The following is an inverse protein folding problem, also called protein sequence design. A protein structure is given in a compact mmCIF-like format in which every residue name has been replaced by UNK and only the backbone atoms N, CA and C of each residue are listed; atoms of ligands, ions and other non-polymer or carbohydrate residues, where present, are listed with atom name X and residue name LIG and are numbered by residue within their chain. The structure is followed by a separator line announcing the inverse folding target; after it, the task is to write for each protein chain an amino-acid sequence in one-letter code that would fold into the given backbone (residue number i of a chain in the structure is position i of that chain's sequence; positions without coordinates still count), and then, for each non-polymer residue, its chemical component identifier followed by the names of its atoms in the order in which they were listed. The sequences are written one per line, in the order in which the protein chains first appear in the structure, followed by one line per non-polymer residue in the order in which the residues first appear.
data_IF_313796168417
#
_entry.id   IF_313796168417
#
_cell.length_a   1.000
_cell.length_b   1.000
_cell.length_c   1.000
_cell.angle_alpha   90.00
_cell.angle_beta   90.00
_cell.angle_gamma   90.00
#
_symmetry.space_group_name_H-M   'P 1'
#
loop_
_entity.id
_entity.type
_entity.pdbx_description
1 polymer ?
#
# COMPACT_ATOMS: atom_id res chain seq x y z
N UNK A 1 30.54 19.19 5.44
CA UNK A 1 29.43 19.02 4.38
C UNK A 1 28.29 17.70 4.95
N UNK A 2 27.19 18.23 5.32
CA UNK A 2 26.26 16.91 5.67
C UNK A 2 25.81 16.03 4.62
N UNK A 3 25.75 14.99 4.64
CA UNK A 3 25.12 13.83 3.84
C UNK A 3 24.01 14.70 3.29
N UNK A 4 23.91 14.92 2.07
CA UNK A 4 22.81 15.53 1.32
C UNK A 4 21.71 14.49 1.39
N UNK A 5 20.62 14.95 2.39
CA UNK A 5 19.02 14.05 2.03
C UNK A 5 19.01 13.72 0.71
N UNK A 6 18.55 12.33 0.21
CA UNK A 6 17.68 11.46 -0.87
C UNK A 6 16.25 11.66 -0.26
N UNK A 7 15.74 11.90 -1.41
CA UNK A 7 14.31 12.29 -1.28
C UNK A 7 13.36 10.98 -3.08
N UNK A 8 12.54 10.10 -2.50
CA UNK A 8 12.08 9.68 -3.32
C UNK A 8 10.77 9.65 -3.51
N UNK A 9 9.82 10.50 -4.54
CA UNK A 9 8.02 11.20 -4.63
C UNK A 9 8.21 10.05 -5.49
N UNK A 10 6.55 9.17 -4.95
CA UNK A 10 6.03 8.29 -6.06
C UNK A 10 4.74 8.94 -5.80
N UNK A 11 3.79 8.31 -6.88
CA UNK A 11 2.45 8.99 -7.37
C UNK A 11 1.75 8.59 -8.51
N UNK A 12 0.52 7.50 -8.23
CA UNK A 12 -0.37 6.97 -9.38
C UNK A 12 -0.81 7.63 -10.39
N UNK A 13 -0.19 7.90 -11.76
CA UNK A 13 -0.34 8.59 -12.92
C UNK A 13 -1.54 8.37 -13.17
N UNK A 14 -2.12 7.33 -12.83
CA UNK A 14 -3.96 6.82 -13.48
C UNK A 14 -4.17 6.24 -12.17
N UNK A 15 -6.12 6.48 -12.44
CA UNK A 15 -6.52 5.67 -11.53
C UNK A 15 -6.69 4.21 -11.33
N UNK A 16 -6.18 4.01 -9.88
CA UNK A 16 -5.67 1.79 -9.87
C UNK A 16 -6.96 1.55 -10.16
N UNK A 17 -6.57 0.13 -10.59
CA UNK A 17 -8.27 -0.87 -11.20
C UNK A 17 -7.88 -1.84 -10.20
N UNK A 18 -8.78 -2.20 -9.55
CA UNK A 18 -8.95 -3.05 -8.19
C UNK A 18 -10.18 -4.33 -9.15
N UNK A 19 -9.42 -5.55 -9.41
CA UNK A 19 -10.33 -6.84 -9.33
C UNK A 19 -10.03 -7.74 -8.17
N UNK A 20 -10.75 -8.45 -7.70
CA UNK A 20 -10.93 -9.32 -6.69
C UNK A 20 -11.22 -10.95 -7.37
N UNK A 21 -10.14 -11.69 -7.33
CA UNK A 21 -10.19 -13.13 -7.58
C UNK A 21 -10.11 -13.66 -6.35
N UNK A 22 -10.09 -15.63 -6.23
CA UNK A 22 -10.00 -16.49 -5.64
C UNK A 22 -8.96 -16.34 -4.88
N UNK A 23 -7.65 -16.02 -5.23
CA UNK A 23 -6.25 -16.14 -4.96
C UNK A 23 -6.06 -15.01 -4.29
N UNK A 24 -6.89 -13.35 -4.39
CA UNK A 24 -6.52 -12.52 -3.88
C UNK A 24 -6.88 -11.17 -4.31
N UNK A 25 -6.54 -10.03 -4.48
CA UNK A 25 -6.98 -8.38 -4.83
C UNK A 25 -6.08 -8.29 -5.57
N UNK A 26 -6.31 -8.42 -6.87
CA UNK A 26 -5.27 -7.72 -8.37
C UNK A 26 -5.19 -6.21 -8.33
N UNK A 27 -4.53 -5.42 -7.85
CA UNK A 27 -4.21 -4.09 -8.00
C UNK A 27 -3.26 -3.59 -9.46
N UNK A 28 -3.78 -2.82 -10.22
CA UNK A 28 -3.13 -2.47 -11.39
C UNK A 28 -3.08 -0.97 -11.49
N UNK A 29 -2.00 -0.22 -11.23
CA UNK A 29 -1.67 1.12 -11.28
C UNK A 29 -0.68 1.51 -12.38
N UNK A 30 -0.41 2.72 -12.84
CA UNK A 30 0.25 3.38 -13.32
C UNK A 30 0.92 4.18 -12.83
N UNK A 31 2.30 3.84 -12.09
CA UNK A 31 3.00 4.96 -11.29
C UNK A 31 4.05 5.70 -11.85
N UNK A 32 4.43 7.06 -11.54
CA UNK A 32 5.50 7.64 -11.84
C UNK A 32 5.98 8.25 -10.30
N UNK A 33 7.61 8.34 -10.53
CA UNK A 33 8.21 8.57 -9.66
C UNK A 33 9.59 9.06 -9.82
N UNK A 34 10.40 9.90 -9.50
CA UNK A 34 10.81 10.83 -9.04
C UNK A 34 12.01 10.91 -7.60
N UNK A 35 13.22 10.57 -8.15
CA UNK A 35 14.14 11.12 -6.92
C UNK A 35 14.87 11.92 -6.91
N UNK A 36 15.34 13.07 -6.38
CA UNK A 36 15.90 13.79 -5.66
C UNK A 36 17.19 13.68 -4.56
N UNK A 37 18.41 13.98 -5.14
CA UNK A 37 19.56 14.05 -4.43
C UNK A 37 20.40 14.87 -3.81
N UNK A 38 21.16 15.67 -3.25
CA UNK A 38 21.84 16.25 -2.40
C UNK A 38 21.19 17.55 -2.60
N UNK A 39 20.09 17.93 -2.24
CA UNK A 39 19.26 19.07 -2.48
C UNK A 39 19.06 19.67 -3.17
N UNK A 40 19.14 19.39 -4.43
CA UNK A 40 18.46 19.87 -5.89
C UNK A 40 17.28 20.15 -5.93
N UNK A 41 16.91 21.25 -6.63
CA UNK A 41 15.89 21.63 -7.37
C UNK A 41 14.72 20.85 -8.58
N UNK A 42 15.77 20.07 -9.16
CA UNK A 42 15.59 18.94 -10.25
C UNK A 42 15.98 17.96 -10.18
N UNK A 43 14.71 16.82 -10.12
CA UNK A 43 15.23 15.30 -10.17
C UNK A 43 16.37 14.68 -11.20
N UNK A 44 16.95 13.89 -9.88
CA UNK A 44 17.72 13.27 -10.62
C UNK A 44 18.12 12.15 -11.38
N UNK A 45 16.48 11.65 -11.08
CA UNK A 45 16.06 10.29 -11.83
C UNK A 45 14.77 10.24 -12.17
N UNK A 46 13.94 10.22 -12.88
CA UNK A 46 12.84 10.50 -12.98
C UNK A 46 12.49 8.32 -13.98
N UNK A 47 11.34 7.88 -13.22
CA UNK A 47 10.68 6.73 -13.97
C UNK A 47 9.22 6.72 -13.75
N UNK A 48 8.48 5.83 -15.07
CA UNK A 48 7.09 5.03 -14.90
C UNK A 48 7.29 4.15 -15.33
N UNK A 49 6.29 3.30 -13.99
CA UNK A 49 6.14 2.02 -14.72
C UNK A 49 4.60 1.53 -14.45
N UNK A 50 4.05 0.36 -14.64
CA UNK A 50 3.03 -0.33 -14.82
C UNK A 50 3.24 -1.63 -13.54
N UNK A 51 2.50 -1.37 -12.47
CA UNK A 51 3.08 -2.13 -11.52
C UNK A 51 1.34 -3.32 -11.42
N UNK A 52 1.45 -4.39 -11.50
CA UNK A 52 0.34 -5.35 -11.03
C UNK A 52 0.62 -5.97 -9.85
N UNK A 53 0.05 -6.22 -9.11
CA UNK A 53 0.27 -6.83 -7.33
C UNK A 53 -1.00 -7.32 -7.22
N UNK A 54 -0.70 -8.71 -6.69
CA UNK A 54 -2.03 -9.28 -6.11
C UNK A 54 -1.86 -9.40 -4.76
N UNK A 55 -2.82 -8.99 -4.14
CA UNK A 55 -2.69 -8.11 -2.41
C UNK A 55 -3.64 -9.04 -1.82
N UNK A 56 -3.22 -10.20 -0.84
CA UNK A 56 -4.19 -10.44 0.37
C UNK A 56 -4.16 -9.66 1.55
N UNK A 57 -5.00 -9.91 2.50
CA UNK A 57 -4.97 -9.23 3.73
C UNK A 57 -5.15 -9.87 4.92
N UNK A 58 -4.67 -9.46 5.81
CA UNK A 58 -5.14 -10.39 7.06
C UNK A 58 -5.31 -9.12 8.78
N UNK A 59 -6.04 -9.75 8.97
CA UNK A 59 -5.98 -9.29 10.18
C UNK A 59 -5.64 -9.56 11.71
N UNK A 60 -4.80 -9.29 12.78
CA UNK A 60 -4.34 -9.86 14.00
C UNK A 60 -3.94 -8.61 15.12
N UNK A 61 -3.60 -9.06 16.43
CA UNK A 61 -3.22 -7.90 16.91
C UNK A 61 -4.18 -6.77 16.76
N UNK A 62 -4.97 -6.26 16.78
CA UNK A 62 -5.96 -5.70 16.09
C UNK A 62 -5.24 -4.30 15.45
N UNK A 63 -4.34 -4.71 14.34
CA UNK A 63 -4.08 -4.56 12.97
C UNK A 63 -4.24 -5.37 11.81
N UNK A 64 -4.34 -4.12 10.54
CA UNK A 64 -4.58 -4.60 9.20
C UNK A 64 -2.90 -5.24 9.04
N UNK A 65 -2.99 -6.44 8.22
CA UNK A 65 -1.73 -6.61 7.32
C UNK A 65 -2.08 -7.07 5.83
N UNK A 66 -1.20 -6.05 4.75
CA UNK A 66 -1.47 -6.21 3.48
C UNK A 66 -0.21 -7.05 3.05
N UNK A 67 -0.42 -8.04 2.46
CA UNK A 67 0.41 -9.08 1.76
C UNK A 67 0.33 -9.12 0.31
N UNK A 68 1.94 -8.46 -0.39
CA UNK A 68 1.94 -8.45 -1.68
C UNK A 68 2.49 -9.40 -2.71
N UNK A 69 2.25 -9.97 -3.27
CA UNK A 69 2.57 -10.84 -4.57
C UNK A 69 2.65 -10.07 -6.02
N UNK A 70 4.06 -9.44 -6.04
CA UNK A 70 4.33 -8.72 -7.51
C UNK A 70 4.26 -9.88 -8.48
N UNK A 71 2.67 -9.21 -9.56
CA UNK A 71 2.92 -10.11 -11.21
C UNK A 71 3.73 -9.71 -12.01
N UNK A 72 3.72 -8.54 -12.13
CA UNK A 72 4.05 -8.07 -13.56
C UNK A 72 4.43 -6.21 -13.13
N UNK A 73 5.66 -6.36 -13.40
CA UNK A 73 6.46 -4.84 -13.25
C UNK A 73 7.10 -4.46 -14.17
N UNK A 74 6.46 -3.63 -15.23
CA UNK A 74 6.72 -3.05 -16.33
C UNK A 74 7.61 -1.58 -16.87
N UNK A 75 8.53 -1.16 -16.83
CA UNK A 75 9.07 -0.24 -16.96
C UNK A 75 9.06 0.79 -18.13
N UNK A 76 8.01 1.83 -18.28
CA UNK A 76 7.79 2.09 -19.33
C UNK A 76 8.85 3.36 -19.75
N UNK A 77 9.02 4.02 -18.94
CA UNK A 77 10.27 5.38 -18.96
C UNK A 77 11.03 5.36 -18.38
N UNK A 78 12.21 5.49 -18.33
CA UNK A 78 13.56 6.07 -16.77
C UNK A 78 14.09 6.98 -17.57
N UNK A 79 14.47 8.36 -17.35
CA UNK A 79 15.41 9.03 -17.46
C UNK A 79 16.23 9.52 -16.38
N UNK A 80 17.54 10.12 -16.87
CA UNK A 80 18.06 11.14 -16.36
C UNK A 80 18.27 12.33 -16.47
N UNK A 81 17.59 13.33 -16.08
CA UNK A 81 16.96 14.75 -16.43
C UNK A 81 17.80 15.53 -16.93
N UNK A 82 18.73 15.54 -15.83
CA UNK A 82 20.09 16.57 -15.41
C UNK A 82 21.16 16.38 -17.36
N UNK A 83 20.85 14.86 -17.28
CA UNK A 83 21.99 14.21 -18.74
C UNK A 83 21.39 14.25 -19.68
N UNK A 84 19.92 14.58 -20.02
CA UNK A 84 18.98 14.30 -21.02
C UNK A 84 19.18 12.92 -21.64
N UNK A 85 19.12 11.83 -21.06
CA UNK A 85 19.81 10.66 -20.97
C UNK A 85 18.72 9.36 -20.54
N UNK A 86 18.14 8.33 -21.78
CA UNK A 86 17.39 7.47 -21.40
C UNK A 86 18.20 6.70 -20.86
N UNK A 87 18.18 5.92 -19.67
CA UNK A 87 18.55 4.81 -19.38
C UNK A 87 18.15 3.28 -19.96
N UNK A 88 19.67 3.17 -19.57
CA UNK A 88 19.84 1.51 -20.39
C UNK A 88 19.01 0.42 -19.78
N UNK A 89 19.32 -1.22 -21.03
CA UNK A 89 18.52 -1.86 -19.75
C UNK A 89 18.90 -2.45 -18.83
N UNK A 90 20.35 -2.43 -18.35
CA UNK A 90 20.32 -2.82 -17.12
C UNK A 90 20.05 -2.11 -15.81
N UNK A 91 20.38 -0.93 -16.00
CA UNK A 91 19.43 0.28 -15.35
C UNK A 91 17.78 -0.03 -15.35
N UNK A 92 17.17 0.03 -16.43
CA UNK A 92 15.73 -0.11 -16.04
C UNK A 92 15.14 -1.65 -15.47
N UNK A 93 16.57 -2.73 -15.94
CA UNK A 93 15.50 -4.04 -14.48
C UNK A 93 16.21 -3.36 -13.22
N UNK A 94 17.13 -2.78 -13.04
CA UNK A 94 18.02 -2.59 -11.26
C UNK A 94 16.45 -2.02 -11.00
N UNK A 95 15.61 -0.84 -11.61
CA UNK A 95 14.54 0.23 -11.29
C UNK A 95 13.40 -0.96 -10.87
N UNK A 96 13.20 -2.18 -12.01
CA UNK A 96 11.92 -2.93 -11.95
C UNK A 96 12.18 -4.02 -10.41
N UNK A 97 13.51 -4.07 -10.61
CA UNK A 97 14.15 -4.68 -9.06
C UNK A 97 13.62 -3.99 -7.68
N UNK A 98 13.89 -2.97 -7.78
CA UNK A 98 14.07 -1.69 -6.67
C UNK A 98 12.38 -1.87 -6.63
N UNK A 99 11.73 -1.44 -7.43
CA UNK A 99 10.02 -1.78 -7.24
C UNK A 99 9.31 -2.86 -6.51
N UNK A 100 9.84 -4.03 -6.95
CA UNK A 100 9.94 -4.98 -6.60
C UNK A 100 9.68 -5.45 -5.24
N UNK A 101 11.15 -4.93 -4.84
CA UNK A 101 12.00 -5.58 -3.61
C UNK A 101 12.05 -4.80 -2.32
N UNK A 102 11.38 -3.66 -2.97
CA UNK A 102 11.46 -2.07 -1.88
C UNK A 102 10.02 -1.26 -2.37
N UNK A 103 9.90 -0.73 -3.17
CA UNK A 103 8.66 -0.06 -3.48
C UNK A 103 7.16 -0.86 -2.77
N UNK A 104 6.78 -1.80 -3.43
CA UNK A 104 5.63 -2.57 -3.48
C UNK A 104 5.74 -2.89 -2.04
N UNK A 105 6.60 -3.76 -1.53
CA UNK A 105 6.53 -3.62 0.49
C UNK A 105 6.50 -2.36 1.23
N UNK A 106 7.08 -1.18 0.89
CA UNK A 106 7.38 -0.21 1.68
C UNK A 106 5.63 0.60 1.76
N UNK A 107 5.04 0.65 0.15
CA UNK A 107 3.34 1.35 0.10
C UNK A 107 2.88 0.30 0.73
N UNK A 108 2.90 -0.97 0.69
CA UNK A 108 1.65 -2.16 1.19
C UNK A 108 2.14 -1.72 2.95
N UNK A 109 3.25 -1.45 3.57
CA UNK A 109 3.48 -1.02 4.76
C UNK A 109 2.86 0.07 5.24
N UNK A 110 2.98 1.17 4.32
CA UNK A 110 2.35 2.16 4.80
C UNK A 110 0.99 2.27 4.71
N UNK A 111 0.48 1.81 3.61
CA UNK A 111 -1.21 1.42 3.62
C UNK A 111 -2.05 0.60 4.76
N UNK A 112 -1.04 -0.72 5.30
CA UNK A 112 -1.50 -1.48 6.17
C UNK A 112 -1.51 -0.03 7.59
N UNK A 113 -1.02 0.62 7.97
CA UNK A 113 -0.82 1.68 9.13
C UNK A 113 -1.74 2.51 8.91
N UNK A 114 -1.69 3.09 7.45
CA UNK A 114 -3.00 3.51 7.61
C UNK A 114 -4.49 2.92 7.70
N UNK A 115 -4.70 2.06 6.73
CA UNK A 115 -5.65 0.96 7.10
C UNK A 115 -6.38 0.88 8.46
N UNK A 116 -5.50 0.34 9.31
CA UNK A 116 -5.23 0.53 10.55
C UNK A 116 -6.10 1.13 11.44
N UNK A 117 -5.40 2.37 11.08
CA UNK A 117 -5.47 3.71 12.07
C UNK A 117 -7.13 4.26 11.39
N UNK A 118 -7.63 4.11 10.42
CA UNK A 118 -8.98 4.41 9.93
C UNK A 118 -10.00 3.60 10.74
N UNK A 119 -9.64 1.83 10.87
CA UNK A 119 -10.56 1.22 11.46
C UNK A 119 -10.53 1.73 12.93
N UNK A 120 -9.35 2.13 13.87
CA UNK A 120 -9.17 2.59 15.20
C UNK A 120 -10.02 3.89 15.21
N UNK A 121 -10.27 4.61 14.67
CA UNK A 121 -10.88 6.01 14.42
C UNK A 121 -12.30 5.40 14.29
N UNK A 122 -12.58 4.26 14.15
CA UNK A 122 -14.41 4.27 14.06
C UNK A 122 -14.81 3.07 15.66
N UNK A 123 -13.36 2.88 16.35
CA UNK A 123 -13.28 2.11 17.13
C UNK A 123 -13.50 0.73 17.00
N UNK A 124 -12.90 0.25 16.13
CA UNK A 124 -12.64 -1.53 15.98
C UNK A 124 -11.67 -2.22 16.82
N UNK A 125 -11.02 -1.16 17.08
CA UNK A 125 -9.97 -2.06 18.35
C UNK A 125 -10.99 -1.80 19.74
N UNK A 126 -12.19 -1.46 20.18
CA UNK A 126 -12.86 -1.24 21.06
C UNK A 126 -13.10 -2.98 21.43
N UNK A 127 -13.79 -3.73 20.42
CA UNK A 127 -14.11 -4.59 20.24
C UNK A 127 -12.71 -5.93 20.45
N UNK A 128 -13.31 -7.06 21.16
CA UNK A 128 -12.15 -8.69 21.12
C UNK A 128 -12.74 -9.18 19.33
N UNK A 129 -11.60 -9.11 18.43
CA UNK A 129 -12.14 -9.89 17.26
C UNK A 129 -11.44 -11.12 17.22
N UNK A 130 -12.07 -11.98 17.06
CA UNK A 130 -11.73 -13.80 16.95
C UNK A 130 -11.73 -13.98 15.41
N UNK A 131 -10.72 -14.85 15.30
CA UNK A 131 -10.35 -15.61 14.24
C UNK A 131 -11.09 -14.82 13.41
N UNK A 132 -10.37 -13.56 12.58
CA UNK A 132 -11.23 -12.65 11.39
C UNK A 132 -10.43 -13.47 10.42
N UNK A 133 -11.13 -13.60 9.40
CA UNK A 133 -10.66 -14.34 7.95
C UNK A 133 -11.34 -13.48 6.68
N UNK A 134 -9.99 -13.18 5.86
CA UNK A 134 -10.68 -12.28 4.46
C UNK A 134 -10.38 -12.88 3.75
N UNK A 135 -11.53 -13.20 2.85
CA UNK A 135 -11.78 -14.38 1.81
C UNK A 135 -12.08 -13.70 0.30
N UNK A 136 -10.87 -13.86 -0.36
CA UNK A 136 -11.45 -13.14 -1.57
C UNK A 136 -12.19 -14.00 -2.45
N UNK A 137 -12.76 -13.29 -3.31
CA UNK A 137 -14.01 -14.05 -4.38
C UNK A 137 -13.70 -13.38 -5.68
N UNK A 138 -14.69 -13.84 -6.57
CA UNK A 138 -14.77 -13.20 -7.82
C UNK A 138 -15.31 -12.27 -7.83
N UNK A 139 -15.28 -11.01 -7.64
CA UNK A 139 -15.64 -9.27 -7.81
C UNK A 139 -16.13 -9.09 -6.01
N UNK A 140 -15.76 -9.76 -5.27
CA UNK A 140 -16.23 -9.11 -3.92
C UNK A 140 -15.11 -10.07 -2.59
N UNK A 141 -15.01 -9.54 -1.78
CA UNK A 141 -14.45 -9.62 -0.72
C UNK A 141 -15.79 -9.71 0.86
N UNK A 142 -15.77 -11.09 1.73
CA UNK A 142 -16.20 -11.51 2.41
C UNK A 142 -15.02 -11.27 3.93
N UNK A 143 -15.26 -10.64 4.63
CA UNK A 143 -15.16 -10.59 6.30
C UNK A 143 -15.67 -11.75 6.81
N UNK A 144 -15.43 -12.39 7.93
CA UNK A 144 -15.88 -13.23 8.34
C UNK A 144 -15.01 -13.11 9.96
N UNK A 145 -15.82 -12.98 11.04
CA UNK A 145 -14.78 -13.27 11.99
C UNK A 145 -16.06 -13.50 13.51
N UNK A 146 -15.65 -14.07 14.27
CA UNK A 146 -16.71 -13.72 15.74
C UNK A 146 -16.08 -12.71 16.69
N UNK A 147 -17.07 -12.01 17.23
CA UNK A 147 -16.25 -10.59 18.41
C UNK A 147 -16.91 -11.15 19.91
N UNK A 148 -16.32 -10.32 20.91
CA UNK A 148 -16.42 -10.30 21.80
C UNK A 148 -16.87 -9.00 22.05
N UNK A 149 -18.09 -8.75 23.05
CA UNK A 149 -18.86 -7.24 22.72
C UNK A 149 -18.85 -6.65 24.69
N UNK A 150 -17.48 -5.68 24.67
CA UNK A 150 -17.28 -5.54 25.66
C UNK A 150 -18.46 -5.14 27.13
N UNK A 151 -18.78 -5.38 27.92
CA UNK A 151 -19.61 -5.29 28.53
C UNK A 151 -19.95 -3.61 28.77
N UNK A 152 -18.64 -2.74 29.22
CA UNK A 152 -18.47 -1.05 29.54
C UNK A 152 -18.92 -0.30 28.37
N UNK A 153 -19.17 -0.76 27.13
CA UNK A 153 -19.81 -0.43 25.89
C UNK A 153 -21.52 -0.34 25.81
N UNK A 154 -21.83 -1.22 26.04
CA UNK A 154 -23.19 -1.49 26.02
C UNK A 154 -23.72 -0.51 27.57
N UNK A 155 -23.16 -0.21 28.64
CA UNK A 155 -23.64 0.63 29.56
C UNK A 155 -22.87 2.02 29.34
N UNK A 156 -22.30 2.24 28.82
CA UNK A 156 -22.20 3.52 28.06
C UNK A 156 -22.93 4.19 27.26
N UNK A 157 -23.43 3.20 26.57
CA UNK A 157 -24.87 3.51 25.23
C UNK A 157 -25.99 3.95 25.90
N UNK A 158 -26.35 2.59 26.95
CA UNK A 158 -27.50 3.07 27.66
C UNK A 158 -27.41 4.14 28.69
N UNK A 159 -26.42 4.53 28.78
CA UNK A 159 -26.40 5.68 29.91
C UNK A 159 -26.82 6.90 28.97
N UNK A 160 -26.27 7.02 27.72
CA UNK A 160 -26.04 8.33 27.27
C UNK A 160 -27.60 8.51 26.46
N UNK A 161 -28.09 7.32 26.02
CA UNK A 161 -29.62 7.19 25.32
C UNK A 161 -30.87 7.24 26.67
N UNK A 162 -30.67 7.03 27.64
CA UNK A 162 -31.66 6.98 28.58
C UNK A 162 -31.46 8.30 29.55
N UNK A 163 -30.77 9.06 28.91
CA UNK A 163 -30.87 10.45 29.52
C UNK A 163 -31.00 12.08 28.43
#
# INVERSE_FOLDING_TARGET
MGPGSSELRVWSSSVPVLSTFPSGTRVWAQVSAELYCGGQTAPTLCFQTNVSVEVTVSYSDKKVFLHGKPLQILVLRAELPTQNQQLNVDTQEFIREAVEKIGIPHVLSVLSVEFTRLLDKQGTHLFDIFNPEVLHRDGYVVVQMDFGFPHHLLVDFLKKTLQ
#
